data_IF_737211295963
#
_entry.id   IF_737211295963
#
_cell.length_a   1.000
_cell.length_b   1.000
_cell.length_c   1.000
_cell.angle_alpha   90.00
_cell.angle_beta   90.00
_cell.angle_gamma   90.00
#
_symmetry.space_group_name_H-M   'P 1'
#
loop_
_entity.id
_entity.type
_entity.pdbx_description
1 polymer ?
#
# COMPACT_ATOMS: atom_id res chain seq x y z
N UNK A 1 45.49 16.26 -63.36
CA UNK A 1 44.60 16.05 -63.09
C UNK A 1 44.62 17.14 -61.38
N UNK A 2 44.49 18.37 -61.36
CA UNK A 2 44.85 18.54 -60.13
C UNK A 2 43.76 18.79 -58.97
N UNK A 3 42.27 18.83 -59.84
CA UNK A 3 41.25 19.29 -58.95
C UNK A 3 41.10 18.36 -57.79
N UNK A 4 41.19 16.95 -58.19
CA UNK A 4 41.35 15.63 -57.29
C UNK A 4 42.19 15.52 -55.90
N UNK A 5 43.39 16.22 -56.35
CA UNK A 5 44.62 16.46 -54.69
C UNK A 5 43.66 17.71 -53.85
N UNK A 6 43.41 18.65 -54.61
CA UNK A 6 42.75 19.67 -53.69
C UNK A 6 41.53 19.01 -53.10
N UNK A 7 40.49 17.95 -53.39
CA UNK A 7 39.81 17.57 -52.43
C UNK A 7 39.83 17.16 -51.80
N UNK A 8 40.93 16.15 -51.69
CA UNK A 8 41.81 15.33 -51.26
C UNK A 8 41.72 16.01 -49.82
N UNK A 9 42.84 16.87 -50.10
CA UNK A 9 43.33 17.95 -48.83
C UNK A 9 42.54 18.74 -48.30
N UNK A 10 41.71 19.01 -48.88
CA UNK A 10 40.14 19.78 -48.07
C UNK A 10 39.71 19.03 -47.03
N UNK A 11 39.49 17.72 -47.61
CA UNK A 11 39.25 16.65 -46.25
C UNK A 11 40.28 15.86 -45.62
N UNK A 12 41.11 15.96 -45.38
CA UNK A 12 42.34 15.64 -44.34
C UNK A 12 42.59 16.62 -43.32
N UNK A 13 41.87 18.01 -44.04
CA UNK A 13 42.55 19.37 -43.06
C UNK A 13 41.02 19.62 -42.42
N UNK A 14 39.67 18.77 -43.09
CA UNK A 14 38.64 18.65 -42.08
C UNK A 14 38.74 17.57 -41.11
N UNK A 15 39.16 16.58 -41.28
CA UNK A 15 39.36 15.36 -40.58
C UNK A 15 40.05 15.84 -39.02
N UNK A 16 41.68 16.54 -39.44
CA UNK A 16 42.30 16.63 -38.61
C UNK A 16 41.59 17.79 -37.52
N UNK A 17 40.93 18.56 -38.16
CA UNK A 17 40.12 19.88 -36.88
C UNK A 17 39.31 18.98 -36.04
N UNK A 18 38.52 18.08 -36.71
CA UNK A 18 37.35 17.33 -35.79
C UNK A 18 38.04 16.54 -34.74
N UNK A 19 39.75 15.85 -35.30
CA UNK A 19 40.03 14.98 -34.54
C UNK A 19 40.75 16.29 -32.88
N UNK A 20 41.23 17.03 -33.58
CA UNK A 20 41.58 18.08 -32.63
C UNK A 20 40.61 18.71 -31.73
N UNK A 21 39.28 18.60 -31.70
CA UNK A 21 38.31 19.34 -30.92
C UNK A 21 37.97 17.87 -29.88
N UNK A 22 37.76 17.13 -30.60
CA UNK A 22 38.03 15.52 -29.23
C UNK A 22 38.37 15.29 -27.94
N UNK A 23 40.24 15.50 -28.61
CA UNK A 23 41.28 15.85 -27.66
C UNK A 23 40.80 16.37 -26.58
N UNK A 24 39.99 17.85 -26.81
CA UNK A 24 40.02 19.03 -25.53
C UNK A 24 38.90 18.52 -24.65
N UNK A 25 38.14 17.65 -24.80
CA UNK A 25 37.15 17.20 -23.96
C UNK A 25 37.55 16.32 -23.51
N UNK A 26 38.35 16.22 -21.79
CA UNK A 26 39.04 15.52 -21.24
C UNK A 26 37.62 14.47 -20.71
N UNK A 27 37.87 13.09 -20.36
CA UNK A 27 36.54 12.37 -19.98
C UNK A 27 35.64 13.23 -19.30
N UNK A 28 34.77 13.90 -19.65
CA UNK A 28 33.61 14.22 -18.35
C UNK A 28 33.12 12.70 -17.64
N UNK A 29 33.82 12.56 -16.63
CA UNK A 29 33.24 12.33 -15.67
C UNK A 29 31.98 12.40 -15.44
N UNK A 30 31.34 11.32 -15.53
CA UNK A 30 29.49 11.53 -15.71
C UNK A 30 30.02 11.79 -14.03
N UNK A 31 30.14 12.59 -13.63
CA UNK A 31 29.02 13.03 -12.51
C UNK A 31 27.59 12.75 -12.53
N UNK A 32 27.56 11.70 -12.08
CA UNK A 32 26.24 10.74 -11.78
C UNK A 32 25.72 12.40 -10.75
N UNK A 33 25.26 13.35 -11.11
CA UNK A 33 24.27 14.43 -10.14
C UNK A 33 23.25 12.97 -9.09
N UNK A 34 24.32 12.39 -8.36
CA UNK A 34 23.69 12.41 -6.95
C UNK A 34 22.82 13.11 -6.65
N UNK A 35 22.05 13.89 -7.41
CA UNK A 35 20.93 14.73 -6.35
C UNK A 35 20.76 13.20 -5.12
N UNK A 36 20.91 13.73 -4.43
CA UNK A 36 20.39 12.73 -3.27
C UNK A 36 19.22 12.68 -3.43
N UNK A 37 18.61 11.13 -3.75
CA UNK A 37 16.89 10.64 -3.87
C UNK A 37 16.61 11.71 -2.67
N UNK A 38 16.05 12.46 -2.59
CA UNK A 38 15.46 13.16 -1.23
C UNK A 38 14.92 11.84 -0.23
N UNK A 39 15.72 11.48 0.39
CA UNK A 39 15.03 10.45 1.42
C UNK A 39 14.28 10.33 2.04
N UNK A 40 13.03 9.74 1.37
CA UNK A 40 11.89 10.20 1.89
C UNK A 40 11.40 9.21 3.32
N UNK A 41 12.37 10.20 4.16
CA UNK A 41 12.18 9.18 5.57
C UNK A 41 10.94 9.76 5.89
N UNK A 42 10.13 9.54 6.54
CA UNK A 42 8.94 10.07 7.34
C UNK A 42 9.89 10.97 8.12
N UNK A 43 8.94 12.39 7.86
CA UNK A 43 9.69 13.43 8.55
C UNK A 43 9.40 13.41 9.93
N UNK A 44 10.68 13.32 10.52
CA UNK A 44 10.37 12.71 12.14
C UNK A 44 9.73 13.55 13.02
N UNK A 45 9.11 14.10 12.39
CA UNK A 45 8.13 15.64 12.98
C UNK A 45 6.60 15.16 13.64
N UNK A 46 6.20 14.14 13.69
CA UNK A 46 5.18 13.32 13.89
C UNK A 46 4.80 12.25 13.38
N UNK A 47 4.06 11.63 14.47
CA UNK A 47 3.96 9.77 13.83
C UNK A 47 2.02 10.33 14.04
N UNK A 48 0.95 10.23 13.09
CA UNK A 48 -0.26 10.17 13.68
C UNK A 48 -0.81 9.13 13.94
N UNK A 49 -0.33 7.55 13.23
CA UNK A 49 -0.99 6.64 13.59
C UNK A 49 0.16 5.31 14.29
N UNK A 50 0.21 4.03 14.60
CA UNK A 50 0.80 3.40 14.62
C UNK A 50 -0.13 2.19 15.03
N UNK A 51 0.08 0.90 14.89
CA UNK A 51 -0.77 -0.16 15.03
C UNK A 51 0.39 -1.48 15.11
N UNK A 52 0.43 -2.48 15.41
CA UNK A 52 0.81 -3.49 16.26
C UNK A 52 0.34 -4.72 16.20
N UNK A 53 0.70 -6.07 14.94
CA UNK A 53 0.20 -7.06 14.76
C UNK A 53 1.05 -8.33 15.96
N UNK A 54 1.12 -9.47 15.56
CA UNK A 54 1.34 -10.62 16.22
C UNK A 54 2.88 -10.35 16.05
N UNK A 55 3.74 -10.01 14.44
CA UNK A 55 5.16 -9.87 14.43
C UNK A 55 5.63 -9.38 13.18
N UNK A 56 4.52 -8.59 12.88
CA UNK A 56 4.75 -7.10 12.20
C UNK A 56 3.95 -5.56 12.82
N UNK A 57 4.60 -4.19 12.32
CA UNK A 57 4.20 -3.03 12.55
C UNK A 57 3.94 -2.32 11.63
N UNK A 58 2.94 -1.30 11.58
CA UNK A 58 2.71 0.08 10.83
C UNK A 58 2.61 1.22 10.99
N UNK A 59 3.25 1.96 10.58
CA UNK A 59 3.56 3.69 11.43
C UNK A 59 2.86 4.50 10.13
N UNK A 60 1.62 5.81 10.48
CA UNK A 60 1.83 6.50 9.61
C UNK A 60 2.05 8.13 9.99
N UNK A 61 3.19 8.57 9.07
CA UNK A 61 4.00 10.44 9.25
C UNK A 61 2.72 10.93 9.05
N UNK A 62 3.33 12.63 9.47
CA UNK A 62 2.55 13.58 9.57
C UNK A 62 2.19 13.77 7.93
N UNK A 63 3.08 13.13 6.58
CA UNK A 63 2.57 13.49 5.55
C UNK A 63 1.64 12.74 5.08
N UNK A 64 1.00 11.07 6.24
CA UNK A 64 -0.13 10.23 5.89
C UNK A 64 0.52 9.53 4.64
N UNK A 65 1.53 9.28 5.00
CA UNK A 65 2.35 8.08 4.35
C UNK A 65 2.60 7.09 5.23
N UNK A 66 2.69 5.89 4.94
CA UNK A 66 2.70 4.50 5.81
C UNK A 66 3.79 3.48 5.58
N UNK A 67 4.70 3.41 6.78
CA UNK A 67 5.69 2.16 6.32
C UNK A 67 5.50 0.72 7.40
N UNK A 68 5.54 -0.10 6.93
CA UNK A 68 5.17 -1.24 7.58
C UNK A 68 7.02 -2.68 7.56
N UNK A 69 6.82 -2.57 8.89
CA UNK A 69 8.37 -3.80 9.17
C UNK A 69 8.27 -4.88 10.18
N UNK A 70 8.83 -6.09 10.02
CA UNK A 70 8.26 -7.11 10.85
C UNK A 70 8.53 -8.21 9.55
N UNK A 71 7.99 -9.23 10.15
CA UNK A 71 7.76 -10.74 9.10
C UNK A 71 7.04 -10.10 7.75
N UNK A 72 7.22 -10.32 6.44
CA UNK A 72 6.62 -9.76 5.39
C UNK A 72 5.49 -11.40 5.13
N UNK A 73 5.55 -12.69 5.65
CA UNK A 73 4.74 -13.34 5.28
C UNK A 73 3.09 -13.43 5.13
N UNK A 74 2.96 -13.63 4.12
CA UNK A 74 1.50 -13.69 2.90
C UNK A 74 1.60 -12.31 2.67
N UNK A 75 2.76 -11.61 2.73
CA UNK A 75 2.96 -9.85 1.81
C UNK A 75 2.01 -8.67 2.84
N UNK A 76 1.62 -9.11 3.78
CA UNK A 76 1.29 -8.19 5.04
C UNK A 76 2.00 -7.13 5.30
N UNK A 77 3.26 -6.88 5.12
CA UNK A 77 3.80 -5.49 5.32
C UNK A 77 3.69 -4.77 3.96
N UNK A 78 2.93 -5.38 2.92
CA UNK A 78 2.51 -4.61 1.67
C UNK A 78 4.04 -4.32 0.56
N UNK A 79 4.94 -4.92 0.53
CA UNK A 79 5.94 -4.36 -0.23
C UNK A 79 6.60 -5.47 -1.47
N UNK A 80 5.22 -5.92 -1.76
CA UNK A 80 4.96 -6.35 -3.23
C UNK A 80 6.10 -7.93 -2.30
N UNK A 81 6.14 -8.90 -1.84
CA UNK A 81 6.83 -9.82 -1.48
C UNK A 81 6.86 -10.12 -0.03
N UNK A 82 7.45 -11.27 0.46
CA UNK A 82 7.69 -11.94 1.80
C UNK A 82 8.68 -12.09 2.53
N UNK A 83 9.69 -11.08 1.99
CA UNK A 83 10.89 -10.87 2.71
C UNK A 83 10.20 -9.77 3.80
N UNK A 84 11.00 -10.67 5.20
CA UNK A 84 10.59 -9.21 6.71
C UNK A 84 11.84 -8.31 7.13
N UNK A 85 11.61 -7.64 6.80
CA UNK A 85 12.03 -6.14 7.05
C UNK A 85 12.23 -5.59 8.64
N UNK A 86 13.52 -5.32 8.65
CA UNK A 86 14.31 -4.38 10.29
C UNK A 86 14.82 -5.39 11.00
N UNK A 87 15.55 -6.75 10.22
CA UNK A 87 16.07 -7.58 11.18
C UNK A 87 17.43 -7.95 10.35
N UNK A 88 17.66 -7.28 9.29
CA UNK A 88 18.78 -6.82 8.94
C UNK A 88 19.24 -5.25 8.99
N UNK A 89 20.61 -4.82 9.00
CA UNK A 89 20.95 -3.37 8.42
C UNK A 89 20.79 -3.17 7.31
N UNK A 90 20.31 -1.96 7.35
CA UNK A 90 20.01 -1.07 6.59
C UNK A 90 18.36 -1.01 5.54
N UNK A 91 17.53 -1.94 6.37
CA UNK A 91 16.30 -2.47 6.32
C UNK A 91 14.89 -1.45 6.53
N UNK A 92 16.18 -0.40 8.04
CA UNK A 92 14.97 0.61 8.33
C UNK A 92 15.16 1.98 8.09
N UNK A 93 14.53 3.20 8.52
CA UNK A 93 14.79 4.47 7.59
C UNK A 93 14.53 4.53 6.63
N UNK A 94 15.22 5.25 6.16
CA UNK A 94 15.20 5.70 4.40
C UNK A 94 15.25 4.55 3.81
N UNK A 95 15.57 3.28 3.97
CA UNK A 95 15.79 2.29 3.54
C UNK A 95 14.38 1.34 3.41
N UNK A 96 13.61 1.48 4.08
CA UNK A 96 12.42 1.37 4.00
C UNK A 96 11.42 2.06 3.44
N UNK A 97 10.80 0.68 2.63
CA UNK A 97 10.06 1.50 1.73
C UNK A 97 8.36 2.11 2.15
N UNK A 98 7.96 2.92 1.40
CA UNK A 98 6.33 3.18 1.68
C UNK A 98 5.93 2.20 1.17
N UNK A 99 4.71 1.64 2.07
CA UNK A 99 3.66 0.91 1.17
C UNK A 99 2.77 2.05 0.90
N UNK A 100 2.01 1.77 -0.72
CA UNK A 100 1.46 2.05 -1.98
C UNK A 100 -0.05 1.48 -1.41
N UNK A 101 -1.13 2.43 -1.34
CA UNK A 101 -2.64 1.62 -2.00
C UNK A 101 -3.14 2.50 -3.06
N UNK A 102 -2.25 3.05 -3.89
CA UNK A 102 -2.65 3.35 -5.35
C UNK A 102 -2.60 5.22 -4.99
N UNK A 103 -2.59 5.79 -6.39
CA UNK A 103 -2.25 7.06 -6.99
C UNK A 103 -3.09 7.99 -6.19
N UNK A 104 -2.73 9.18 -5.32
CA UNK A 104 -3.58 10.36 -4.90
C UNK A 104 -4.23 9.95 -3.15
N UNK A 105 -4.16 8.95 -3.32
CA UNK A 105 -4.46 7.87 -1.72
C UNK A 105 -3.69 8.17 -0.73
N UNK A 106 -3.93 8.58 0.39
CA UNK A 106 -2.98 8.60 1.68
C UNK A 106 -3.61 7.73 2.87
N UNK A 107 -2.98 7.62 3.64
CA UNK A 107 -3.66 6.83 5.27
C UNK A 107 -4.11 7.94 6.20
N UNK A 108 -4.81 7.43 6.54
CA UNK A 108 -5.40 8.18 8.00
C UNK A 108 -5.80 7.71 8.97
N UNK A 109 -5.55 5.62 8.78
CA UNK A 109 -5.66 4.76 9.95
C UNK A 109 -5.39 3.52 9.83
N UNK A 110 -4.66 2.76 10.61
CA UNK A 110 -4.00 1.38 9.95
C UNK A 110 -4.45 0.49 11.32
N UNK A 111 -5.07 -1.01 11.09
CA UNK A 111 -4.68 -1.85 11.68
C UNK A 111 -3.90 -3.14 11.17
N UNK A 112 -3.01 -3.68 12.01
CA UNK A 112 -2.43 -5.00 11.82
C UNK A 112 -3.08 -6.17 12.66
N UNK A 113 -3.07 -6.95 12.38
CA UNK A 113 -3.45 -8.58 12.50
C UNK A 113 -2.48 -9.34 12.66
N UNK A 114 -2.67 -10.35 12.59
CA UNK A 114 -1.68 -11.58 12.66
C UNK A 114 -0.98 -12.02 11.20
N UNK A 115 -1.73 -12.24 9.89
CA UNK A 115 -1.74 -12.03 8.78
C UNK A 115 -1.99 -11.26 7.83
N UNK A 116 -3.07 -10.39 8.38
CA UNK A 116 -3.51 -9.14 7.42
C UNK A 116 -3.03 -7.99 8.29
N UNK A 117 -2.72 -6.59 7.14
CA UNK A 117 -3.18 -5.21 7.29
C UNK A 117 -3.90 -4.86 7.05
N UNK A 118 -4.94 -3.73 7.52
CA UNK A 118 -5.93 -2.62 6.92
C UNK A 118 -5.53 -1.81 7.17
N UNK A 119 -5.80 -0.37 6.14
CA UNK A 119 -5.83 0.65 6.48
C UNK A 119 -6.97 1.24 5.93
N UNK A 120 -7.36 2.37 6.78
CA UNK A 120 -8.40 3.48 5.84
C UNK A 120 -7.30 4.71 5.24
N UNK A 121 -8.03 4.60 4.67
CA UNK A 121 -7.56 6.20 3.19
C UNK A 121 -8.46 6.81 3.62
N UNK A 122 -8.42 8.30 2.83
CA UNK A 122 -8.84 9.57 2.88
C UNK A 122 -9.87 9.87 2.04
N UNK A 123 -10.15 8.65 0.84
CA UNK A 123 -11.52 8.66 0.53
C UNK A 123 -12.21 7.81 1.16
N UNK A 124 -11.94 7.44 1.86
CA UNK A 124 -13.16 6.53 3.02
C UNK A 124 -13.60 5.50 2.88
N UNK A 125 -12.28 4.65 2.00
CA UNK A 125 -12.56 3.10 1.49
C UNK A 125 -11.54 2.51 2.58
N UNK A 126 -11.67 1.27 3.00
CA UNK A 126 -10.56 0.46 3.74
C UNK A 126 -9.93 -0.43 2.46
N UNK A 127 -8.79 -0.07 2.81
CA UNK A 127 -7.64 -1.26 1.63
C UNK A 127 -6.84 -2.52 2.97
N UNK A 128 -6.83 -3.49 2.12
CA UNK A 128 -6.63 -4.48 3.05
C UNK A 128 -5.55 -5.72 2.18
N UNK A 129 -4.63 -6.01 2.80
CA UNK A 129 -3.22 -6.44 2.24
C UNK A 129 -3.08 -8.04 3.01
N UNK A 130 -2.44 -9.35 2.50
CA UNK A 130 -2.26 -10.21 3.74
C UNK A 130 -2.84 -11.15 3.19
N UNK A 131 -2.88 -12.08 3.92
CA UNK A 131 -3.92 -13.49 3.72
C UNK A 131 -5.22 -12.91 3.01
N UNK A 132 -5.34 -13.44 2.41
CA UNK A 132 -6.61 -13.62 1.32
C UNK A 132 -7.93 -13.50 1.92
N UNK A 133 -7.89 -14.46 3.26
CA UNK A 133 -9.68 -14.95 3.86
C UNK A 133 -9.52 -14.04 5.19
N UNK A 134 -8.84 -13.08 4.72
CA UNK A 134 -8.81 -12.19 6.13
C UNK A 134 -9.20 -9.95 5.52
N UNK A 135 -9.46 -10.22 3.79
CA UNK A 135 -8.94 -8.91 2.97
C UNK A 135 -10.37 -8.46 3.18
N UNK A 136 -11.51 -9.16 3.40
CA UNK A 136 -12.93 -8.37 3.21
C UNK A 136 -13.28 -8.26 1.76
N UNK A 137 -12.85 -8.77 0.89
CA UNK A 137 -13.35 -8.31 -0.56
C UNK A 137 -12.43 -9.97 -1.24
N UNK A 138 -13.01 -10.85 -1.44
CA UNK A 138 -13.18 -11.93 -2.18
C UNK A 138 -12.63 -11.80 -3.70
N UNK A 139 -11.72 -11.43 -4.08
CA UNK A 139 -11.51 -11.59 -5.64
C UNK A 139 -10.47 -13.07 -5.77
N UNK A 140 -11.50 -14.42 -5.90
CA UNK A 140 -11.02 -15.19 -5.57
C UNK A 140 -10.37 -16.04 -7.27
N UNK A 141 -10.12 -14.88 -7.62
CA UNK A 141 -9.55 -15.24 -9.41
C UNK A 141 -8.18 -15.45 -9.55
N UNK A 142 -7.47 -15.16 -8.87
CA UNK A 142 -5.55 -15.37 -9.30
C UNK A 142 -4.98 -16.53 -8.52
N UNK A 143 -6.12 -17.22 -7.07
CA UNK A 143 -5.35 -18.50 -7.33
C UNK A 143 -4.32 -17.99 -5.68
N UNK A 144 -3.67 -16.90 -5.64
CA UNK A 144 -2.55 -16.48 -4.95
C UNK A 144 -3.89 -16.81 -3.31
N UNK A 145 -2.85 -17.01 -2.36
CA UNK A 145 -3.85 -17.53 -1.31
C UNK A 145 -3.02 -16.33 -0.31
N UNK A 146 -2.69 -15.28 -1.43
CA UNK A 146 -2.06 -13.70 0.02
C UNK A 146 -2.53 -12.93 -1.33
N UNK A 147 -2.21 -11.61 -0.93
CA UNK A 147 -2.47 -9.72 -1.48
C UNK A 147 -1.33 -9.44 -1.19
N UNK A 148 -0.16 -8.70 -1.85
CA UNK A 148 0.81 -8.16 -1.22
C UNK A 148 2.26 -8.70 -1.57
N UNK A 149 2.06 -10.24 -1.27
CA UNK A 149 3.30 -11.12 -1.45
C UNK A 149 3.59 -11.16 -2.76
N UNK A 150 3.59 -10.58 -3.74
CA UNK A 150 3.77 -10.83 -5.20
C UNK A 150 3.89 -9.03 -6.01
N UNK A 151 4.47 -9.37 -7.24
CA UNK A 151 4.75 -7.78 -8.13
C UNK A 151 3.49 -7.45 -8.71
N UNK A 152 3.20 -5.96 -7.95
CA UNK A 152 1.80 -5.67 -8.99
C UNK A 152 -0.05 -5.84 -8.16
N UNK A 153 0.50 -6.24 -6.80
CA UNK A 153 -0.51 -6.74 -6.17
C UNK A 153 -0.85 -5.55 -5.22
N UNK A 154 -0.09 -4.80 -5.24
CA UNK A 154 -0.22 -3.07 -4.22
C UNK A 154 -0.75 -1.90 -4.88
N UNK A 155 -0.49 -0.79 -4.68
CA UNK A 155 -0.97 0.16 -5.14
C UNK A 155 -2.91 0.05 -6.00
N UNK A 156 -3.23 0.22 -7.12
CA UNK A 156 -3.84 0.40 -7.31
C UNK A 156 -4.55 -0.77 -7.90
N UNK A 157 -3.58 -1.83 -7.38
CA UNK A 157 -4.73 -3.71 -7.29
C UNK A 157 -5.08 -3.54 -6.43
N UNK A 158 -4.95 -3.17 -5.52
CA UNK A 158 -6.03 -3.28 -3.91
C UNK A 158 -6.85 -2.75 -4.28
N UNK A 159 -8.21 -3.50 -3.98
CA UNK A 159 -9.66 -3.34 -3.98
C UNK A 159 -9.72 -2.75 -3.12
N UNK A 160 -10.59 -1.94 -3.38
CA UNK A 160 -11.43 -0.30 -2.04
C UNK A 160 -12.59 -1.69 -1.24
N UNK A 161 -12.64 -1.89 -0.52
CA UNK A 161 -13.53 -2.27 0.50
C UNK A 161 -14.59 -1.29 0.80
N UNK A 162 -15.97 -0.64 -0.44
CA UNK A 162 -16.17 0.53 -0.57
C UNK A 162 -17.47 0.31 -0.46
N UNK A 163 -18.15 -1.05 -0.14
CA UNK A 163 -19.51 -1.30 -0.05
C UNK A 163 -19.86 -1.95 1.58
N UNK A 164 -19.98 -1.25 2.38
CA UNK A 164 -20.51 -1.44 3.81
C UNK A 164 -21.92 -1.02 3.44
N UNK A 165 -23.06 -2.68 3.19
CA UNK A 165 -24.35 -2.52 3.18
C UNK A 165 -25.15 -3.40 2.58
N UNK A 166 -25.98 -3.82 3.01
CA UNK A 166 -27.25 -4.97 3.09
C UNK A 166 -27.58 -4.87 1.61
N UNK A 167 -27.53 -4.51 0.61
CA UNK A 167 -27.86 -4.16 -0.82
C UNK A 167 -27.15 -4.38 -2.02
N UNK A 168 -25.78 -4.83 -1.69
CA UNK A 168 -24.81 -5.31 -2.77
C UNK A 168 -25.13 -3.65 -3.76
N UNK A 169 -25.64 -3.13 -3.81
CA UNK A 169 -25.90 -1.63 -4.61
C UNK A 169 -24.82 -0.98 -4.51
N UNK A 170 -24.03 0.02 -5.59
CA UNK A 170 -23.46 0.61 -5.57
C UNK A 170 -23.27 1.92 -4.80
N UNK A 171 -24.04 1.76 -3.95
CA UNK A 171 -24.64 2.75 -3.25
C UNK A 171 -22.96 3.61 -2.71
N UNK A 172 -22.89 4.20 -3.05
CA UNK A 172 -21.29 5.43 -2.47
C UNK A 172 -21.24 5.90 -0.76
N UNK A 173 -22.42 5.58 -0.37
CA UNK A 173 -22.64 6.47 1.03
C UNK A 173 -21.97 5.73 2.14
N UNK A 174 -21.39 4.57 2.20
CA UNK A 174 -21.09 4.48 3.32
C UNK A 174 -19.63 4.20 3.66
N UNK A 175 -18.86 5.28 4.09
CA UNK A 175 -17.60 5.37 4.39
C UNK A 175 -17.26 5.13 5.67
N UNK A 176 -15.81 4.22 5.45
CA UNK A 176 -14.98 4.03 6.67
C UNK A 176 -14.75 5.13 7.29
N UNK A 177 -15.51 5.48 8.41
CA UNK A 177 -14.60 6.47 9.44
C UNK A 177 -13.48 6.12 10.81
N UNK A 178 -13.76 4.83 11.16
CA UNK A 178 -12.67 4.24 11.82
C UNK A 178 -12.59 2.27 11.65
N UNK A 179 -11.62 2.25 11.88
CA UNK A 179 -11.26 0.31 12.02
C UNK A 179 -10.73 0.22 13.24
N UNK A 180 -10.74 -1.16 12.91
CA UNK A 180 -10.17 -1.63 14.33
C UNK A 180 -9.37 -3.43 14.02
N UNK A 181 -8.60 -3.94 13.95
CA UNK A 181 -7.67 -5.25 13.39
C UNK A 181 -7.34 -5.81 14.53
N UNK A 182 -8.11 -7.34 14.44
CA UNK A 182 -7.72 -8.38 15.40
C UNK A 182 -7.10 -9.47 14.90
N UNK A 183 -6.25 -10.37 15.42
CA UNK A 183 -5.49 -11.51 15.08
C UNK A 183 -6.51 -11.64 13.55
N UNK A 184 -7.26 -12.30 13.26
CA UNK A 184 -7.69 -12.89 12.20
C UNK A 184 -9.07 -12.34 11.73
N UNK A 185 -9.66 -11.03 12.30
CA UNK A 185 -10.45 -10.46 12.05
C UNK A 185 -10.50 -9.08 12.32
N UNK A 186 -11.78 -8.12 11.40
CA UNK A 186 -11.45 -6.49 11.60
C UNK A 186 -12.95 -6.20 11.50
N UNK A 187 -12.60 -4.95 11.67
CA UNK A 187 -14.28 -4.00 12.39
C UNK A 187 -13.82 -2.57 11.39
N UNK A 188 -15.16 -2.03 11.12
CA UNK A 188 -15.10 -0.84 10.54
C UNK A 188 -16.19 -0.20 11.21
N UNK A 189 -15.90 0.72 11.36
CA UNK A 189 -17.73 1.81 11.88
C UNK A 189 -17.58 2.37 10.60
N UNK A 190 -18.94 2.39 9.80
CA UNK A 190 -19.38 3.19 8.97
C UNK A 190 -20.40 4.46 8.57
N UNK A 191 -19.92 5.52 8.36
CA UNK A 191 -20.83 6.78 8.68
C UNK A 191 -21.88 6.94 7.20
N UNK A 192 -22.92 6.80 7.28
CA UNK A 192 -23.48 7.32 5.98
C UNK A 192 -24.45 8.41 6.67
N UNK A 193 -25.42 9.18 5.98
CA UNK A 193 -26.05 10.46 6.01
C UNK A 193 -27.15 10.21 6.82
N UNK A 194 -27.35 9.19 7.19
CA UNK A 194 -28.62 8.32 8.69
C UNK A 194 -27.97 7.58 9.68
N UNK A 195 -27.19 6.81 9.47
CA UNK A 195 -26.90 6.04 10.44
C UNK A 195 -25.53 5.51 10.79
N UNK A 196 -24.94 5.17 11.75
CA UNK A 196 -23.45 4.87 12.22
C UNK A 196 -23.94 3.49 12.18
N UNK A 197 -23.22 2.34 11.35
CA UNK A 197 -22.82 1.31 11.39
C UNK A 197 -21.97 0.19 11.73
N UNK A 198 -21.81 -0.56 12.30
CA UNK A 198 -20.36 -1.55 12.57
C UNK A 198 -20.91 -3.01 11.72
N UNK A 199 -19.32 -2.27 10.73
CA UNK A 199 -19.79 -4.27 9.91
C UNK A 199 -18.12 -4.88 10.41
N UNK A 200 -17.75 -6.09 10.60
CA UNK A 200 -17.03 -6.91 10.88
C UNK A 200 -17.13 -8.42 9.91
N UNK A 201 -15.71 -8.41 9.71
CA UNK A 201 -15.56 -9.81 8.91
C UNK A 201 -14.36 -10.51 9.44
N UNK A 202 -13.87 -11.68 8.54
CA UNK A 202 -13.03 -12.52 9.03
C UNK A 202 -13.41 -13.68 9.74
N UNK A 203 -12.85 -14.60 10.42
CA UNK A 203 -13.03 -15.42 11.31
C UNK A 203 -13.49 -15.04 12.55
N UNK A 204 -14.55 -16.42 12.97
CA UNK A 204 -15.95 -15.91 13.78
C UNK A 204 -16.02 -17.18 14.63
N UNK A 205 -15.15 -18.19 14.42
CA UNK A 205 -14.98 -19.37 14.81
C UNK A 205 -15.36 -19.20 16.87
N UNK A 206 -15.10 -18.20 17.27
CA UNK A 206 -15.28 -17.49 18.98
C UNK A 206 -16.59 -16.58 18.82
N UNK A 207 -17.46 -16.30 17.51
CA UNK A 207 -18.31 -15.31 17.61
C UNK A 207 -17.58 -13.78 17.63
N UNK A 208 -16.33 -13.72 17.35
CA UNK A 208 -15.94 -12.08 17.40
C UNK A 208 -16.36 -11.33 16.45
N UNK A 209 -17.12 -11.91 15.48
CA UNK A 209 -17.74 -11.17 14.42
C UNK A 209 -19.10 -10.42 15.28
N UNK A 210 -19.51 -10.81 15.94
CA UNK A 210 -20.92 -10.51 16.42
C UNK A 210 -22.36 -10.35 15.87
N UNK A 211 -22.32 -10.92 14.92
CA UNK A 211 -23.13 -11.75 13.67
C UNK A 211 -24.28 -12.63 14.30
N UNK A 212 -23.99 -13.12 15.70
CA UNK A 212 -25.17 -13.97 16.36
C UNK A 212 -24.96 -15.68 16.04
N UNK A 213 -23.85 -15.29 15.35
CA UNK A 213 -23.16 -17.25 14.53
C UNK A 213 -22.31 -16.95 14.66
N UNK A 214 -21.45 -18.44 14.95
CA UNK A 214 -19.96 -18.09 14.16
C UNK A 214 -19.30 -18.84 12.81
N UNK A 215 -20.38 -18.37 11.81
CA UNK A 215 -19.95 -18.15 10.50
C UNK A 215 -18.52 -17.20 10.42
N UNK A 216 -17.68 -17.62 9.48
CA UNK A 216 -16.76 -16.65 8.97
C UNK A 216 -17.72 -15.75 7.59
N UNK A 217 -16.80 -14.36 7.54
CA UNK A 217 -17.57 -13.25 6.58
C UNK A 217 -16.17 -13.39 5.73
N UNK A 218 -16.12 -13.58 4.82
CA UNK A 218 -14.92 -13.36 3.75
C UNK A 218 -15.24 -12.19 3.29
N UNK A 219 -16.51 -11.72 2.68
CA UNK A 219 -16.78 -10.28 1.88
C UNK A 219 -17.58 -9.73 2.69
N UNK A 220 -17.19 -8.56 2.49
CA UNK A 220 -18.41 -7.58 2.88
C UNK A 220 -19.38 -7.31 2.27
N UNK A 221 -19.22 -7.40 0.62
CA UNK A 221 -20.73 -7.20 -0.50
C UNK A 221 -21.43 -8.07 -0.26
N UNK A 222 -21.65 -9.03 0.58
CA UNK A 222 -22.91 -9.60 0.87
C UNK A 222 -24.24 -9.12 1.87
N UNK A 223 -23.75 -8.56 2.75
CA UNK A 223 -24.07 -7.67 3.56
C UNK A 223 -24.06 -7.94 4.96
N UNK A 224 -23.51 -9.50 5.15
CA UNK A 224 -23.40 -10.57 5.94
C UNK A 224 -22.56 -10.06 7.27
N UNK A 225 -22.16 -8.71 7.14
CA UNK A 225 -20.71 -8.77 8.10
C UNK A 225 -21.36 -7.51 9.22
N UNK A 226 -22.83 -6.93 8.91
CA UNK A 226 -22.95 -6.17 9.76
C UNK A 226 -23.37 -6.76 10.94
N UNK A 227 -23.19 -5.87 12.07
CA UNK A 227 -23.53 -5.88 13.52
C UNK A 227 -23.81 -5.13 13.55
N UNK A 228 -25.21 -5.58 14.33
CA UNK A 228 -26.60 -4.89 14.85
C UNK A 228 -26.57 -5.29 16.42
N UNK A 229 -25.86 -3.48 16.73
CA UNK A 229 -25.92 -3.27 18.26
C UNK A 229 -27.11 -3.34 18.70
N UNK A 230 -27.53 -3.30 20.24
CA UNK A 230 -29.26 -2.96 20.68
C UNK A 230 -29.29 -1.68 19.92
N UNK A 231 -30.15 -1.36 20.08
CA UNK A 231 -30.94 0.38 20.01
C UNK A 231 -30.23 0.92 21.54
N UNK A 232 -29.75 2.08 21.50
CA UNK A 232 -29.39 2.59 22.87
C UNK A 232 -31.18 2.66 23.40
N UNK A 233 -31.25 1.99 24.33
CA UNK A 233 -32.55 2.15 24.59
C UNK A 233 -33.31 3.74 25.09
N UNK A 234 -34.03 4.21 24.85
CA UNK A 234 -34.54 5.96 24.97
C UNK A 234 -34.95 5.35 26.59
N UNK A 235 -34.12 5.44 27.23
CA UNK A 235 -34.41 5.58 28.93
C UNK A 235 -35.71 7.00 28.92
#
# INVERSE_FOLDING_TARGET
>A
RPRVRALMLILLMLASTQMALMTSLGPRELELDETPVRSETLDNSGVVSIDIGSNHACVIGTLNQMKCWGSGEDGKTGHENTASYGDDAKEMGQYLMFTDVGAGLTFTDVGAGQRHTCALVNDGSVRCWGSNHLLGSYSGEDGSGARGDGYMEMGSAIPAIARFGPDNSANPGHLATSISVGDYHTCAITNDTTEEMLFCWGESGSGQLGSGNTNTEWDTNDGNGIVYLPDRGVG
#
